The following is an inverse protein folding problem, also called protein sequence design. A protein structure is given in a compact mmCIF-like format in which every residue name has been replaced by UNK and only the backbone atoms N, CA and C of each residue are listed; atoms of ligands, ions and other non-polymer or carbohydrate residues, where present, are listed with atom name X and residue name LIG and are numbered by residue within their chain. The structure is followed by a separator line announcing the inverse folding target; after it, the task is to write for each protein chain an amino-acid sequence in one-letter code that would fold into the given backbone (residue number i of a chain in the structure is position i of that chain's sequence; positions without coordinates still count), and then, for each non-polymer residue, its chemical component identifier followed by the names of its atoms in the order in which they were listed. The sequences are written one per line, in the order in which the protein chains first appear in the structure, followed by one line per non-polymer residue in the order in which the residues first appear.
data_IF_832530809935
#
_entry.id   IF_832530809935
#
_cell.length_a   1.000
_cell.length_b   1.000
_cell.length_c   1.000
_cell.angle_alpha   90.00
_cell.angle_beta   90.00
_cell.angle_gamma   90.00
#
_symmetry.space_group_name_H-M   'P 1'
#
loop_
_entity.id
_entity.type
_entity.pdbx_description
1 polymer ?
#
# COMPACT_ATOMS: atom_id res chain seq x y z
N UNK A 1 -12.14 8.32 9.13
CA UNK A 1 -11.72 8.76 8.28
C UNK A 1 -10.64 8.42 7.39
N UNK A 2 -10.37 7.99 5.82
CA UNK A 2 -9.55 7.71 5.42
C UNK A 2 -7.69 8.52 5.60
N UNK A 3 -6.84 8.30 6.44
CA UNK A 3 -6.19 9.76 6.81
C UNK A 3 -5.30 9.73 5.09
N UNK A 4 -5.41 9.06 4.42
CA UNK A 4 -4.62 8.77 3.05
C UNK A 4 -5.08 9.20 2.16
N UNK A 5 -6.75 9.70 2.14
CA UNK A 5 -7.45 10.29 1.19
C UNK A 5 -7.21 10.75 0.01
N UNK A 6 -6.36 12.30 0.72
CA UNK A 6 -5.73 13.56 -0.20
C UNK A 6 -4.64 12.97 -1.03
N UNK A 7 -3.89 12.16 -0.25
CA UNK A 7 -2.38 11.82 -1.19
C UNK A 7 -2.70 10.60 -1.92
N UNK A 8 -3.67 9.53 -1.85
CA UNK A 8 -4.54 8.70 -2.94
C UNK A 8 -5.03 9.30 -3.88
N UNK A 9 -5.72 10.34 -3.72
CA UNK A 9 -6.80 11.39 -4.95
C UNK A 9 -5.72 12.07 -5.83
N UNK A 10 -4.96 12.63 -5.01
CA UNK A 10 -3.22 13.36 -5.85
C UNK A 10 -2.94 12.26 -6.39
N UNK A 11 -2.09 10.95 -6.11
CA UNK A 11 -1.70 9.70 -7.03
C UNK A 11 -2.17 9.08 -7.95
N UNK A 12 -3.57 9.05 -7.90
CA UNK A 12 -4.69 8.79 -8.82
C UNK A 12 -4.75 9.37 -10.21
N UNK A 13 -4.76 10.96 -9.81
CA UNK A 13 -5.10 11.87 -10.82
C UNK A 13 -3.19 11.97 -11.78
N UNK A 14 -2.13 11.96 -11.06
CA UNK A 14 -0.73 10.96 -11.59
C UNK A 14 -0.61 9.94 -12.54
N UNK A 15 -1.24 9.29 -12.23
CA UNK A 15 -1.52 7.85 -13.06
C UNK A 15 -2.73 8.22 -13.86
N UNK A 16 -3.23 9.43 -14.55
CA UNK A 16 -4.51 9.26 -15.07
C UNK A 16 -4.14 9.75 -16.55
N UNK A 17 -4.55 8.58 -17.30
CA UNK A 17 -3.72 8.88 -18.43
C UNK A 17 -2.68 7.44 -19.07
N UNK A 18 -2.61 6.96 -18.07
CA UNK A 18 -1.95 5.70 -18.14
C UNK A 18 -2.34 4.78 -18.98
N UNK A 19 -1.49 4.13 -20.01
CA UNK A 19 -1.94 3.10 -20.91
C UNK A 19 -1.20 1.80 -20.47
N UNK A 20 -1.26 0.57 -20.60
CA UNK A 20 -0.89 -0.24 -20.28
C UNK A 20 -0.39 -1.34 -22.08
N UNK A 21 0.33 -1.62 -21.71
CA UNK A 21 1.54 -2.00 -23.40
C UNK A 21 1.87 -3.42 -22.26
N UNK A 22 1.67 -4.50 -23.38
CA UNK A 22 2.17 -6.05 -22.93
C UNK A 22 3.36 -6.16 -23.64
N UNK A 23 4.58 -6.50 -22.88
CA UNK A 23 5.65 -6.80 -22.87
C UNK A 23 5.88 -8.39 -22.53
N UNK A 24 6.95 -9.04 -23.16
CA UNK A 24 7.48 -10.80 -22.61
C UNK A 24 7.62 -11.01 -21.16
N UNK A 25 7.42 -11.87 -20.81
CA UNK A 25 7.29 -12.05 -19.20
C UNK A 25 6.40 -12.51 -18.66
N UNK A 26 5.15 -12.23 -19.60
CA UNK A 26 4.02 -11.54 -18.45
C UNK A 26 4.01 -10.23 -17.76
N UNK A 27 4.43 -9.10 -18.07
CA UNK A 27 5.27 -7.64 -18.46
C UNK A 27 4.33 -7.10 -18.65
N UNK A 28 3.94 -5.80 -18.49
CA UNK A 28 2.70 -4.82 -18.62
C UNK A 28 3.51 -3.59 -18.43
N UNK A 29 4.18 -2.76 -19.53
CA UNK A 29 4.77 -1.65 -19.23
C UNK A 29 3.74 -0.25 -19.25
N UNK A 30 3.29 0.36 -18.04
CA UNK A 30 2.23 1.30 -17.44
C UNK A 30 2.96 2.44 -17.89
N UNK A 31 2.65 3.35 -19.05
CA UNK A 31 3.11 5.19 -18.78
C UNK A 31 2.20 6.17 -19.74
N UNK A 32 2.06 6.86 -19.76
CA UNK A 32 1.00 8.24 -20.27
C UNK A 32 1.73 8.27 -21.62
N UNK A 33 1.33 8.63 -22.88
CA UNK A 33 1.66 8.75 -24.36
C UNK A 33 2.55 10.10 -23.96
N UNK A 34 2.42 10.77 -23.19
CA UNK A 34 3.69 11.84 -23.59
C UNK A 34 4.63 12.21 -22.49
N UNK A 35 4.62 11.34 -21.69
CA UNK A 35 5.81 11.83 -20.51
C UNK A 35 5.89 10.23 -19.99
N UNK A 36 7.39 10.06 -19.33
CA UNK A 36 7.87 8.54 -18.94
C UNK A 36 8.13 8.89 -17.14
N UNK A 37 7.55 9.81 -16.49
CA UNK A 37 7.02 10.52 -15.54
C UNK A 37 6.40 9.65 -14.84
N UNK A 38 6.61 9.19 -13.73
CA UNK A 38 5.61 7.94 -13.04
C UNK A 38 5.29 6.57 -14.07
N UNK A 39 6.54 6.38 -14.87
CA UNK A 39 5.93 4.63 -15.98
C UNK A 39 7.12 3.90 -15.05
N UNK A 40 6.15 2.39 -15.32
CA UNK A 40 6.09 1.71 -14.30
C UNK A 40 5.95 0.28 -15.10
N UNK A 41 6.38 -0.43 -15.04
CA UNK A 41 6.71 -1.92 -15.36
C UNK A 41 6.27 -3.01 -14.32
N UNK A 42 4.48 -3.97 -14.79
CA UNK A 42 3.88 -4.64 -13.79
C UNK A 42 4.41 -5.61 -14.53
N UNK A 43 4.75 -6.92 -13.45
CA UNK A 43 5.29 -8.16 -13.95
C UNK A 43 4.63 -9.61 -13.01
N UNK A 44 4.29 -9.99 -13.93
CA UNK A 44 3.90 -11.17 -12.43
C UNK A 44 4.71 -12.37 -12.40
N UNK A 45 4.58 -13.24 -11.47
CA UNK A 45 5.06 -14.49 -11.74
C UNK A 45 4.17 -15.34 -10.86
N UNK A 46 3.94 -17.00 -10.38
CA UNK A 46 3.76 -17.24 -9.42
C UNK A 46 3.86 -17.21 -8.38
N UNK A 47 3.03 -16.71 -7.28
CA UNK A 47 2.49 -16.11 -6.10
C UNK A 47 3.18 -14.72 -5.59
N UNK A 48 3.40 -14.20 -7.12
CA UNK A 48 3.93 -12.66 -6.69
C UNK A 48 3.59 -11.89 -7.91
N UNK A 49 3.12 -10.44 -7.64
CA UNK A 49 3.38 -9.24 -8.57
C UNK A 49 4.51 -7.86 -8.23
N UNK A 50 5.06 -7.66 -9.09
CA UNK A 50 6.23 -6.82 -8.81
C UNK A 50 6.08 -5.83 -9.60
N UNK A 51 6.22 -4.51 -9.17
CA UNK A 51 6.25 -3.10 -9.81
C UNK A 51 7.62 -2.87 -9.69
N UNK A 52 7.77 -1.92 -10.76
CA UNK A 52 9.24 -1.62 -10.65
C UNK A 52 9.35 -0.49 -11.72
N UNK A 53 10.69 0.44 -12.06
CA UNK A 53 10.23 2.05 -12.70
C UNK A 53 10.48 3.27 -11.57
N UNK A 54 9.99 4.16 -12.35
CA UNK A 54 9.87 5.64 -11.70
C UNK A 54 9.26 5.68 -10.50
N UNK A 55 8.31 5.12 -10.33
CA UNK A 55 7.38 4.62 -8.81
C UNK A 55 8.34 4.30 -7.48
N UNK A 56 9.27 3.29 -8.16
CA UNK A 56 10.10 2.71 -7.22
C UNK A 56 9.72 0.99 -7.41
N UNK A 57 10.42 0.66 -6.45
CA UNK A 57 9.74 -0.79 -6.37
C UNK A 57 8.78 -1.46 -5.44
N UNK A 58 8.29 -2.24 -5.82
CA UNK A 58 7.11 -3.06 -4.68
C UNK A 58 7.13 -4.46 -4.56
N UNK A 59 7.12 -5.58 -4.74
CA UNK A 59 6.52 -7.22 -4.72
C UNK A 59 5.65 -7.28 -3.57
N UNK A 60 4.26 -7.64 -4.08
CA UNK A 60 2.93 -7.88 -3.35
C UNK A 60 3.51 -9.52 -3.93
N UNK A 61 3.05 -10.20 -2.52
CA UNK A 61 2.87 -11.82 -2.62
C UNK A 61 1.43 -12.14 -2.11
N UNK A 62 1.22 -13.35 -2.56
CA UNK A 62 -0.35 -13.49 -2.09
C UNK A 62 0.00 -15.38 -3.12
N UNK A 63 0.74 -16.43 -2.41
CA UNK A 63 0.52 -17.92 -2.90
C UNK A 63 -0.79 -18.43 -3.29
N UNK A 64 -2.12 -18.32 -3.45
CA UNK A 64 -3.10 -18.61 -3.54
C UNK A 64 -3.58 -18.24 -5.07
N UNK A 65 -2.45 -17.41 -5.96
CA UNK A 65 -2.96 -16.93 -7.15
C UNK A 65 -2.14 -17.57 -8.22
N UNK A 66 -2.53 -18.28 -8.96
CA UNK A 66 -1.82 -19.54 -9.71
C UNK A 66 -2.04 -19.23 -11.34
N UNK A 67 -2.81 -18.20 -11.63
CA UNK A 67 -2.70 -17.40 -12.79
C UNK A 67 -2.56 -16.47 -12.87
N UNK A 68 -2.32 -15.50 -13.80
CA UNK A 68 -2.00 -13.89 -14.55
C UNK A 68 -3.45 -13.56 -13.47
N UNK A 69 -4.34 -14.08 -15.01
CA UNK A 69 -5.83 -12.90 -14.96
C UNK A 69 -6.27 -13.05 -13.41
N UNK A 70 -6.35 -13.96 -12.22
CA UNK A 70 -6.29 -14.40 -11.21
C UNK A 70 -5.56 -13.27 -10.30
N UNK A 71 -4.80 -12.85 -10.76
CA UNK A 71 -3.45 -12.77 -9.90
C UNK A 71 -3.67 -10.82 -10.37
N UNK A 72 -4.07 -10.35 -11.41
CA UNK A 72 -4.40 -9.17 -12.32
C UNK A 72 -5.72 -8.91 -10.84
N UNK A 73 -6.97 -9.69 -11.30
CA UNK A 73 -8.02 -9.17 -10.65
C UNK A 73 -8.23 -8.85 -8.63
N UNK A 74 -7.42 -9.75 -8.39
CA UNK A 74 -6.58 -9.75 -6.97
C UNK A 74 -6.35 -8.34 -6.73
N UNK A 75 -5.12 -7.99 -7.49
CA UNK A 75 -4.48 -7.05 -7.07
C UNK A 75 -5.18 -5.99 -7.80
N UNK A 76 -5.80 -5.50 -8.56
CA UNK A 76 -6.47 -4.73 -9.02
C UNK A 76 -8.04 -4.76 -8.10
N UNK A 77 -8.74 -5.59 -7.06
CA UNK A 77 -9.91 -5.28 -6.45
C UNK A 77 -9.20 -5.42 -4.70
N UNK A 78 -8.01 -5.55 -4.34
CA UNK A 78 -7.71 -5.71 -3.03
C UNK A 78 -7.75 -4.50 -2.12
N UNK A 79 -8.00 -4.10 -1.65
CA UNK A 79 -7.31 -2.90 0.00
C UNK A 79 -5.93 -2.29 -0.46
N UNK A 80 -5.72 -1.59 0.22
CA UNK A 80 -4.36 -1.01 0.63
C UNK A 80 -3.66 -1.26 1.43
N UNK A 81 -4.30 -1.58 2.37
CA UNK A 81 -3.71 -2.43 3.67
C UNK A 81 -3.75 -3.47 3.39
N UNK A 82 -4.66 -4.14 2.71
CA UNK A 82 -4.06 -6.08 2.74
C UNK A 82 -3.09 -5.73 1.55
N UNK A 83 -2.85 -5.33 0.65
CA UNK A 83 -1.88 -4.81 -0.51
C UNK A 83 -0.61 -4.66 0.32
N UNK A 84 -0.86 -3.88 0.94
CA UNK A 84 0.63 -3.18 2.34
C UNK A 84 1.32 -4.64 2.93
N UNK A 85 -0.33 -4.62 3.54
CA UNK A 85 0.71 -6.26 4.34
C UNK A 85 1.17 -7.25 3.48
N UNK A 86 0.78 -7.75 2.16
CA UNK A 86 1.35 -8.43 1.52
C UNK A 86 3.16 -8.04 0.95
N UNK A 87 3.59 -7.16 1.40
CA UNK A 87 4.03 -6.35 0.77
C UNK A 87 5.78 -6.51 1.42
N UNK A 88 6.63 -5.90 1.51
CA UNK A 88 7.93 -6.07 2.25
C UNK A 88 7.66 -4.08 3.17
N UNK A 89 6.88 -3.36 2.42
CA UNK A 89 6.68 -1.68 2.91
C UNK A 89 6.41 -2.13 4.42
N UNK A 90 7.06 -1.12 5.59
CA UNK A 90 6.63 -1.20 6.41
C UNK A 90 6.33 0.36 6.88
N UNK A 91 5.26 0.82 7.54
CA UNK A 91 4.99 1.94 8.10
C UNK A 91 6.58 2.34 8.47
N UNK A 92 6.34 4.13 8.45
CA UNK A 92 7.90 4.61 9.35
C UNK A 92 7.06 5.57 10.09
N UNK A 93 7.75 5.52 11.56
CA UNK A 93 7.46 6.86 12.36
C UNK A 93 7.43 8.10 11.82
N UNK A 94 6.12 8.12 11.60
CA UNK A 94 6.04 10.00 11.49
C UNK A 94 5.68 10.82 12.52
N UNK A 95 6.87 12.09 12.62
CA UNK A 95 7.12 12.83 13.61
C UNK A 95 6.22 14.43 13.42
N UNK A 96 5.61 14.50 12.51
CA UNK A 96 4.32 15.48 12.37
C UNK A 96 2.97 15.08 12.92
N UNK A 97 2.80 13.48 12.62
CA UNK A 97 1.62 12.61 13.26
C UNK A 97 1.64 12.57 14.25
N UNK A 98 2.52 12.07 14.57
CA UNK A 98 2.32 12.19 16.24
C UNK A 98 2.72 13.66 17.05
N UNK A 99 3.43 14.57 16.52
CA UNK A 99 2.96 15.81 17.36
C UNK A 99 1.46 16.15 17.22
N UNK A 100 0.83 16.04 16.17
CA UNK A 100 -0.33 16.46 15.73
C UNK A 100 -1.24 15.51 16.92
N UNK A 101 -0.67 14.11 16.87
CA UNK A 101 -2.25 12.92 17.94
C UNK A 101 -1.41 13.51 19.28
N UNK A 102 -0.35 13.99 19.91
CA UNK A 102 -0.40 14.61 21.17
C UNK A 102 -1.17 15.59 21.53
N UNK A 103 -1.15 16.71 20.52
CA UNK A 103 -1.69 18.02 20.76
C UNK A 103 -3.18 17.72 20.74
N UNK A 104 -3.73 17.17 19.96
CA UNK A 104 -5.09 16.69 19.39
C UNK A 104 -5.56 16.18 21.01
N UNK A 105 -4.73 15.30 21.23
CA UNK A 105 -4.89 14.38 22.93
C UNK A 105 -5.19 15.84 24.00
N UNK A 106 -4.18 16.68 24.07
CA UNK A 106 -4.51 17.45 25.00
C UNK A 106 -5.45 18.86 24.80
N UNK A 107 -5.59 19.12 23.59
CA UNK A 107 -7.31 19.63 23.54
C UNK A 107 -8.08 19.18 23.47
N UNK A 108 -8.86 17.78 23.55
CA UNK A 108 -9.70 17.01 23.77
C UNK A 108 -10.29 17.15 24.93
N UNK A 109 -9.04 17.03 25.84
CA UNK A 109 -9.64 17.18 27.49
C UNK A 109 -9.79 18.62 27.67
N UNK A 110 -8.91 19.58 27.33
CA UNK A 110 -9.04 21.18 27.70
C UNK A 110 -10.34 21.82 27.18
N UNK A 111 -11.12 21.09 25.80
CA UNK A 111 -11.98 21.55 25.38
C UNK A 111 -13.82 21.27 26.12
N UNK A 112 -13.44 20.95 26.90
CA UNK A 112 -14.52 20.11 28.15
C UNK A 112 -14.65 21.55 29.13
N UNK A 113 -13.25 22.05 29.58
CA UNK A 113 -13.23 22.87 30.75
C UNK A 113 -13.29 24.24 29.69
N UNK A 114 -12.98 24.19 28.65
CA UNK A 114 -13.07 25.98 28.35
C UNK A 114 -14.62 25.86 27.63
N UNK A 115 -15.21 24.85 27.01
CA UNK A 115 -16.59 25.44 27.41
C UNK A 115 -17.59 25.46 28.66
N UNK A 116 -16.95 24.83 29.28
CA UNK A 116 -18.02 25.42 30.92
C UNK A 116 -17.23 26.53 31.17
N UNK A 117 -16.33 27.18 31.49
CA UNK A 117 -15.66 28.68 31.21
C UNK A 117 -16.94 29.34 30.53
N UNK A 118 -17.35 29.01 29.31
CA UNK A 118 -17.90 29.64 27.93
C UNK A 118 -19.35 29.75 28.60
N UNK A 119 -19.66 28.62 29.06
CA UNK A 119 -21.71 28.60 29.50
C UNK A 119 -21.64 29.36 30.93
N UNK A 120 -20.99 29.26 31.42
CA UNK A 120 -20.80 30.07 32.64
C UNK A 120 -20.75 31.31 32.77
N UNK A 121 -19.78 32.02 32.01
CA UNK A 121 -19.76 33.68 31.16
C UNK A 121 -20.73 34.23 30.65
N UNK A 122 -21.67 33.32 29.77
CA UNK A 122 -22.72 33.59 28.86
C UNK A 122 -24.23 33.17 30.36
N UNK A 123 -24.02 32.52 31.20
CA UNK A 123 -24.82 32.60 32.61
C UNK A 123 -24.95 33.87 33.20
N UNK A 124 -23.38 34.11 33.84
CA UNK A 124 -23.10 35.44 34.24
C UNK A 124 -23.97 36.55 33.55
N UNK A 125 -23.47 36.64 31.96
CA UNK A 125 -23.80 37.93 31.73
C UNK A 125 -25.58 38.02 31.50
N UNK A 126 -26.02 36.80 31.63
CA UNK A 126 -27.37 36.86 31.62
C UNK A 126 -28.25 37.54 33.34
N UNK A 127 -27.68 36.77 33.89
CA UNK A 127 -27.86 37.29 35.59
C UNK A 127 -27.29 38.64 36.00
N UNK A 128 -26.65 39.60 35.03
CA UNK A 128 -26.31 40.99 34.89
C UNK A 128 -27.81 41.50 35.93
N UNK A 129 -27.90 42.18 36.90
CA UNK A 129 -28.97 42.99 37.34
C UNK A 129 -29.83 44.31 36.40
N UNK A 130 -31.11 43.84 36.88
CA UNK A 130 -31.42 44.82 35.91
C UNK A 130 -31.63 46.04 37.12
N UNK A 131 -31.34 47.39 36.26
CA UNK A 131 -31.66 48.60 36.87
C UNK A 131 -32.91 48.81 37.82
N UNK A 132 -33.62 48.43 37.14
CA UNK A 132 -35.32 48.62 37.43
C UNK A 132 -35.84 47.95 38.34
N UNK A 133 -35.18 46.87 39.00
CA UNK A 133 -35.68 46.05 40.31
C UNK A 133 -35.21 46.29 41.66
N UNK A 134 -34.23 47.75 41.50
CA UNK A 134 -33.65 48.13 42.25
C UNK A 134 -33.45 49.33 42.66
N UNK A 135 -33.26 50.25 43.94
CA UNK A 135 -33.08 51.61 43.91
C UNK A 135 -31.51 51.22 43.70
N UNK A 136 -31.17 53.08 43.79
CA UNK A 136 -30.12 53.29 42.96
C UNK A 136 -28.47 53.15 43.41
N UNK A 137 -28.56 53.11 45.12
CA UNK A 137 -27.67 52.76 46.05
C UNK A 137 -27.25 51.22 45.97
N UNK A 138 -28.62 50.29 46.19
CA UNK A 138 -28.50 49.29 45.81
C UNK A 138 -27.90 48.35 44.57
N UNK A 139 -28.44 49.31 43.56
CA UNK A 139 -28.03 48.36 42.51
C UNK A 139 -26.40 48.83 41.95
N UNK A 140 -25.96 50.32 42.92
CA UNK A 140 -24.62 50.17 42.43
C UNK A 140 -23.68 48.69 43.12
N UNK A 141 -24.32 48.83 44.99
CA UNK A 141 -23.64 47.40 45.42
C UNK A 141 -23.60 46.09 44.61
N UNK A 142 -24.63 45.69 44.44
CA UNK A 142 -25.53 44.72 43.39
C UNK A 142 -24.13 44.24 42.14
N UNK A 143 -24.20 45.66 41.11
CA UNK A 143 -23.17 45.63 40.29
C UNK A 143 -22.01 45.18 40.61
N UNK A 144 -21.18 46.02 41.63
CA UNK A 144 -19.88 45.62 42.25
C UNK A 144 -20.01 44.31 42.96
N UNK A 145 -20.72 43.37 43.48
CA UNK A 145 -20.79 41.99 43.29
C UNK A 145 -21.11 41.23 42.20
N UNK A 146 -21.66 41.38 41.44
CA UNK A 146 -21.72 41.24 40.39
C UNK A 146 -20.43 41.02 39.19
N UNK A 147 -19.87 42.76 39.03
CA UNK A 147 -18.69 42.44 38.37
C UNK A 147 -17.35 41.44 39.47
N UNK A 148 -17.33 41.58 40.74
CA UNK A 148 -16.54 40.58 41.82
C UNK A 148 -16.23 39.28 41.14
N UNK A 149 -17.90 38.86 40.86
CA UNK A 149 -18.53 37.60 41.01
C UNK A 149 -17.77 36.85 39.35
N UNK A 150 -17.71 37.53 38.17
CA UNK A 150 -17.45 37.42 36.87
C UNK A 150 -16.19 36.18 36.94
N UNK A 151 -17.23 34.74 36.45
CA UNK A 151 -15.94 34.04 36.10
C UNK A 151 -14.53 34.41 35.79
N UNK A 152 -13.31 34.05 35.85
CA UNK A 152 -12.51 34.66 35.61
C UNK A 152 -11.43 33.09 34.88
N UNK A 153 -10.08 33.42 34.09
CA UNK A 153 -9.26 32.60 34.09
C UNK A 153 -8.83 31.88 35.44
N UNK A 154 -8.42 32.04 36.22
CA UNK A 154 -8.39 32.06 37.40
C UNK A 154 -9.60 30.96 38.30
N UNK A 155 -10.61 31.51 38.02
CA UNK A 155 -12.02 30.09 38.40
C UNK A 155 -11.97 28.81 38.03
N UNK A 156 -11.21 28.66 36.81
CA UNK A 156 -10.81 27.42 36.54
C UNK A 156 -9.78 26.63 37.42
N UNK A 157 -9.17 27.89 38.24
CA UNK A 157 -8.00 26.76 39.41
C UNK A 157 -8.78 26.88 40.01
N UNK A 158 -10.02 28.01 40.82
CA UNK A 158 -10.21 27.42 42.35
C UNK A 158 -11.58 26.56 42.34
N UNK A 159 -11.94 26.02 41.12
CA UNK A 159 -13.06 25.17 41.21
C UNK A 159 -13.68 24.18 42.20
N UNK A 160 -12.46 23.25 42.69
CA UNK A 160 -12.82 22.43 43.29
C UNK A 160 -11.71 22.03 44.54
N UNK A 161 -10.82 23.34 44.96
CA UNK A 161 -10.22 23.78 45.74
C UNK A 161 -10.95 23.70 46.92
N UNK A 162 -11.17 22.75 48.49
CA UNK A 162 -11.78 22.71 49.66
C UNK A 162 -11.59 23.94 50.28
N UNK A 163 -10.50 25.34 49.48
CA UNK A 163 -10.43 26.39 50.25
C UNK A 163 -10.40 27.75 49.41
N UNK A 164 -10.94 27.43 48.48
CA UNK A 164 -10.43 28.52 47.51
C UNK A 164 -8.99 28.95 47.09
N UNK A 165 -8.09 28.16 47.32
CA UNK A 165 -6.95 28.56 46.77
C UNK A 165 -6.76 28.16 45.03
N UNK A 166 -6.15 28.88 44.32
CA UNK A 166 -5.73 28.41 43.11
C UNK A 166 -4.88 26.87 43.26
N UNK A 167 -5.19 26.11 42.14
CA UNK A 167 -4.84 24.49 41.99
C UNK A 167 -3.50 24.89 42.13
N UNK A 168 -2.87 25.69 41.67
CA UNK A 168 -1.25 26.05 41.73
C UNK A 168 -0.60 25.99 42.84
N UNK A 169 -1.13 26.23 44.42
CA UNK A 169 -0.76 26.58 45.73
C UNK A 169 -0.93 25.72 46.82
N UNK A 170 -0.97 24.26 46.76
CA UNK A 170 -0.66 23.54 47.50
C UNK A 170 0.79 23.16 47.97
N UNK A 171 1.37 23.73 48.39
CA UNK A 171 2.84 23.63 49.23
C UNK A 171 2.98 22.78 49.79
N UNK A 172 2.27 21.11 49.57
CA UNK A 172 2.52 19.51 49.93
C UNK A 172 2.68 18.76 49.06
N UNK A 173 1.64 19.59 48.18
CA UNK A 173 1.45 18.82 47.06
C UNK A 173 2.07 18.68 45.40
N UNK A 174 2.82 20.09 45.11
CA UNK A 174 3.08 20.04 43.72
C UNK A 174 1.84 20.68 42.72
N UNK A 175 2.45 20.93 41.36
CA UNK A 175 1.64 22.27 40.43
C UNK A 175 0.27 21.10 40.38
N UNK A 176 -0.90 21.07 40.40
CA UNK A 176 -2.33 20.30 40.21
C UNK A 176 -2.60 21.30 39.18
N UNK A 177 -2.98 20.64 37.67
CA UNK A 177 -3.60 21.41 37.12
C UNK A 177 -5.18 20.90 37.22
N UNK A 178 -6.05 22.26 36.49
CA UNK A 178 -7.45 22.26 36.66
C UNK A 178 -8.22 20.93 35.71
N UNK A 179 -9.24 20.44 36.12
CA UNK A 179 -9.83 19.09 35.58
C UNK A 179 -10.20 19.20 34.14
N UNK A 180 -9.42 18.17 33.28
CA UNK A 180 -9.28 18.24 31.30
C UNK A 180 -8.06 19.33 31.24
N UNK A 181 -6.99 19.53 31.76
CA UNK A 181 -5.86 20.24 31.52
C UNK A 181 -4.48 19.43 31.85
N UNK A 182 -4.69 17.91 32.32
CA UNK A 182 -3.87 17.25 33.04
C UNK A 182 -2.57 17.27 31.99
N UNK A 183 -2.75 16.67 30.84
CA UNK A 183 -2.26 16.75 29.61
C UNK A 183 -1.60 17.33 29.18
N UNK A 184 -1.92 19.09 29.61
CA UNK A 184 -1.40 19.90 28.60
C UNK A 184 -0.10 20.65 29.76
N UNK A 185 -0.57 20.26 31.09
CA UNK A 185 0.55 20.32 32.10
C UNK A 185 1.53 19.28 32.14
N UNK A 186 0.95 18.04 31.51
CA UNK A 186 2.15 16.70 31.45
C UNK A 186 3.30 17.37 30.38
N UNK A 187 2.47 17.79 29.06
CA UNK A 187 3.91 18.19 28.02
C UNK A 187 4.50 19.03 28.66
N UNK A 188 4.00 20.68 29.15
CA UNK A 188 4.48 21.82 30.00
C UNK A 188 5.87 21.19 30.85
N UNK A 189 5.58 20.18 32.02
CA UNK A 189 6.27 19.34 32.43
C UNK A 189 7.47 18.40 31.41
N UNK A 190 6.82 17.97 30.44
CA UNK A 190 7.83 17.27 29.42
C UNK A 190 9.12 17.81 28.63
N UNK A 191 8.37 18.99 28.87
CA UNK A 191 9.22 20.10 27.91
C UNK A 191 10.20 21.09 28.78
N UNK A 192 10.30 21.36 29.77
CA UNK A 192 10.99 22.29 30.78
C UNK A 192 11.46 23.23 30.46
N UNK A 193 11.04 23.88 29.07
CA UNK A 193 12.18 25.02 28.24
C UNK A 193 11.49 26.39 28.63
N UNK A 194 10.13 26.16 28.71
CA UNK A 194 8.98 27.17 28.83
C UNK A 194 8.32 27.64 30.36
N UNK A 195 8.41 28.89 30.41
CA UNK A 195 7.79 30.33 31.29
C UNK A 195 7.03 29.45 32.28
N UNK A 196 6.11 30.41 32.75
CA UNK A 196 4.56 30.11 33.70
C UNK A 196 4.26 29.33 33.46
N UNK A 197 4.04 27.64 34.23
CA UNK A 197 2.83 26.73 33.93
C UNK A 197 1.29 27.77 33.48
N UNK A 198 1.08 29.23 33.64
CA UNK A 198 0.34 29.49 33.11
C UNK A 198 -0.22 29.79 31.90
N UNK A 199 1.14 29.60 31.06
CA UNK A 199 1.30 30.27 29.45
C UNK A 199 0.14 28.73 29.15
N UNK A 200 -0.03 27.44 29.55
CA UNK A 200 -1.42 26.41 28.78
C UNK A 200 -2.42 27.07 28.48
N UNK A 201 -2.75 27.76 29.88
CA UNK A 201 -3.90 28.32 29.64
C UNK A 201 -4.28 29.57 27.85
N UNK A 202 -3.52 30.23 28.06
CA UNK A 202 -3.04 30.93 26.94
C UNK A 202 -3.27 30.27 25.46
N UNK A 203 -3.92 31.06 24.38
CA UNK A 203 -3.53 30.54 23.18
C UNK A 203 -2.19 30.50 22.90
N UNK A 204 -1.37 31.76 23.13
CA UNK A 204 0.22 31.76 22.63
C UNK A 204 0.88 31.21 22.99
N UNK A 205 0.81 30.58 24.34
CA UNK A 205 1.25 29.44 25.35
C UNK A 205 1.45 28.31 25.12
N UNK A 206 0.08 27.67 24.46
CA UNK A 206 0.02 26.28 23.90
C UNK A 206 -0.04 26.33 21.99
N UNK A 207 0.52 27.40 21.36
CA UNK A 207 1.01 27.59 20.27
C UNK A 207 2.23 27.57 20.26
N UNK A 208 3.42 27.93 21.37
CA UNK A 208 4.53 28.01 21.46
C UNK A 208 5.06 26.39 22.08
N UNK A 209 4.27 25.94 23.03
CA UNK A 209 4.30 24.47 23.28
C UNK A 209 4.38 23.43 22.63
N UNK A 210 3.14 23.65 21.41
CA UNK A 210 2.86 23.14 20.37
C UNK A 210 4.60 22.95 19.13
N UNK A 211 4.68 23.62 18.93
CA UNK A 211 5.94 24.00 18.39
C UNK A 211 7.02 23.25 18.86
N UNK A 212 7.31 23.18 20.10
CA UNK A 212 8.33 22.66 20.90
C UNK A 212 7.84 20.59 20.83
N UNK A 213 6.89 20.73 20.65
CA UNK A 213 6.15 18.74 21.02
C UNK A 213 6.63 18.48 19.68
N UNK A 214 6.36 19.50 18.26
CA UNK A 214 6.70 19.46 16.93
C UNK A 214 8.60 19.02 17.14
N UNK A 215 9.12 19.74 17.80
CA UNK A 215 11.04 19.55 17.67
C UNK A 215 10.91 18.57 18.11
N UNK A 216 10.31 18.13 19.39
CA UNK A 216 10.37 16.28 20.35
C UNK A 216 10.20 15.47 19.69
N UNK A 217 9.12 15.55 18.65
CA UNK A 217 8.38 14.29 17.64
C UNK A 217 9.67 14.01 16.69
N UNK A 218 10.60 14.96 16.77
CA UNK A 218 11.65 14.58 15.46
C UNK A 218 12.40 12.81 16.20
N UNK A 219 12.16 12.72 17.36
CA UNK A 219 12.76 11.52 17.75
C UNK A 219 11.52 10.52 18.46
N UNK A 220 11.21 9.40 17.92
CA UNK A 220 10.48 8.34 18.65
C UNK A 220 10.65 8.46 20.00
N UNK A 221 11.63 7.60 20.39
CA UNK A 221 12.06 7.85 21.66
C UNK A 221 11.36 9.10 22.57
N UNK A 222 11.36 10.16 22.22
CA UNK A 222 11.65 11.58 23.00
C UNK A 222 9.92 12.15 22.96
N UNK A 223 9.04 11.60 21.82
CA UNK A 223 7.88 11.83 21.83
C UNK A 223 6.97 10.72 22.94
N UNK A 224 7.31 9.65 22.43
CA UNK A 224 7.09 8.12 23.34
C UNK A 224 6.96 8.97 24.94
N UNK A 225 8.32 9.71 25.58
CA UNK A 225 8.60 9.72 26.60
C UNK A 225 7.92 10.90 27.00
N UNK A 226 7.57 12.19 26.03
CA UNK A 226 6.74 13.11 26.45
C UNK A 226 5.31 12.64 26.21
N UNK A 227 4.84 12.08 25.80
CA UNK A 227 3.43 11.40 26.15
C UNK A 227 2.79 10.29 27.09
N UNK A 228 3.84 9.89 27.56
CA UNK A 228 3.46 9.05 28.67
C UNK A 228 3.87 9.89 29.93
N UNK A 229 4.85 10.71 29.93
CA UNK A 229 5.02 11.87 30.94
C UNK A 229 3.22 12.73 31.37
N UNK A 230 3.24 12.75 29.83
CA UNK A 230 1.86 13.97 29.99
C UNK A 230 0.51 13.12 30.22
N UNK A 231 0.34 11.87 31.17
CA UNK A 231 -0.63 10.56 31.05
C UNK A 231 -1.14 10.36 30.04
N UNK A 232 -0.19 10.01 28.82
CA UNK A 232 -1.13 9.22 27.45
C UNK A 232 -0.48 7.72 27.61
N UNK A 233 -1.43 6.90 28.05
CA UNK A 233 -0.91 5.79 28.23
C UNK A 233 -0.78 4.81 27.03
N UNK A 234 -0.25 3.95 27.09
CA UNK A 234 -0.22 3.00 26.00
C UNK A 234 0.99 3.82 24.47
N UNK A 235 1.21 5.26 24.83
CA UNK A 235 1.62 5.41 23.44
C UNK A 235 3.12 4.78 23.18
N UNK A 236 2.66 4.62 21.65
CA UNK A 236 3.97 3.93 20.54
C UNK A 236 4.46 5.07 19.68
N UNK A 237 3.44 6.12 19.53
CA UNK A 237 3.84 7.18 18.28
C UNK A 237 2.74 6.71 16.89
N UNK A 238 2.44 7.16 16.39
CA UNK A 238 2.15 7.31 15.11
C UNK A 238 3.00 6.78 13.99
N UNK A 239 2.63 5.79 13.24
CA UNK A 239 3.36 5.19 12.00
C UNK A 239 2.67 5.08 11.05
N UNK A 240 3.09 5.76 9.75
CA UNK A 240 2.35 6.06 8.63
C UNK A 240 2.95 5.20 7.74
N UNK A 241 2.01 4.81 6.54
CA UNK A 241 2.85 4.78 4.77
C UNK A 241 3.25 6.08 4.46
N UNK A 242 4.52 6.54 3.83
CA UNK A 242 5.01 7.52 3.21
C UNK A 242 3.61 7.75 1.40
N UNK A 243 4.02 8.46 1.35
CA UNK A 243 3.57 8.86 -0.31
C UNK A 243 3.82 8.21 -1.17
N UNK A 244 5.41 7.57 -1.11
CA UNK A 244 6.39 6.81 -1.92
C UNK A 244 5.01 5.29 -1.63
N UNK A 245 5.16 4.88 -0.85
CA UNK A 245 4.63 3.63 -0.81
C UNK A 245 3.17 3.62 -0.83
N UNK A 246 2.49 4.42 -1.17
CA UNK A 246 1.18 4.24 -1.14
C UNK A 246 1.20 4.45 -3.01
N UNK A 247 1.71 5.56 -3.68
CA UNK A 247 2.55 4.99 -5.09
C UNK A 247 2.40 3.97 -5.26
N UNK A 248 3.25 3.65 -5.03
CA UNK A 248 4.15 1.59 -5.45
C UNK A 248 2.80 1.29 -5.66
N UNK A 249 2.17 1.00 -4.17
CA UNK A 249 1.16 -0.10 -3.69
C UNK A 249 -0.21 0.62 -4.90
N UNK A 250 -0.44 2.17 -5.32
CA UNK A 250 -1.58 2.17 -6.00
C UNK A 250 -0.88 2.04 -7.81
N UNK A 251 0.23 1.68 -7.89
CA UNK A 251 0.77 1.57 -9.25
C UNK A 251 0.62 -0.33 -9.77
N UNK A 252 0.36 -1.26 -8.25
CA UNK A 252 0.29 -2.19 -8.33
C UNK A 252 -1.52 -2.87 -9.03
N UNK A 253 -2.61 -1.60 -8.39
CA UNK A 253 -3.33 -1.61 -8.55
C UNK A 253 -3.95 -1.36 -10.02
N UNK A 254 -3.75 0.07 -10.08
CA UNK A 254 -3.70 0.45 -11.52
C UNK A 254 -3.11 -0.41 -12.36
N UNK A 255 -2.05 -0.67 -12.49
CA UNK A 255 -1.31 -1.61 -13.02
C UNK A 255 -1.80 -2.40 -13.86
N UNK A 256 -2.58 -3.32 -12.26
CA UNK A 256 -3.58 -4.37 -12.34
C UNK A 256 -4.90 -4.21 -13.52
N UNK A 257 -5.21 -3.83 -13.37
CA UNK A 257 -6.80 -2.99 -13.79
C UNK A 257 -6.05 -2.42 -15.37
N UNK A 258 -5.26 -2.14 -15.72
CA UNK A 258 -4.75 -1.46 -16.97
C UNK A 258 -4.42 -2.79 -17.68
N UNK A 259 -3.85 -3.78 -17.34
CA UNK A 259 -3.40 -5.42 -17.70
C UNK A 259 -4.58 -6.09 -17.36
N UNK A 260 -5.66 -6.32 -17.11
CA UNK A 260 -6.82 -6.90 -17.28
C UNK A 260 -7.42 -5.90 -18.44
N UNK A 261 -7.60 -4.94 -18.51
CA UNK A 261 -7.79 -4.08 -19.92
C UNK A 261 -7.29 -4.33 -21.01
N UNK A 262 -5.89 -4.52 -21.68
CA UNK A 262 -5.59 -5.27 -22.63
C UNK A 262 -5.80 -6.67 -22.83
N UNK A 263 -5.74 -7.34 -21.54
CA UNK A 263 -6.52 -8.81 -21.98
C UNK A 263 -7.52 -9.19 -22.36
N UNK A 264 -8.57 -8.26 -22.25
CA UNK A 264 -9.89 -7.91 -22.67
C UNK A 264 -10.24 -7.81 -23.55
N UNK A 265 -9.24 -6.77 -24.45
CA UNK A 265 -9.35 -6.22 -25.93
C UNK A 265 -8.64 -6.66 -26.51
N UNK A 266 -7.90 -7.56 -26.62
CA UNK A 266 -6.94 -8.67 -27.30
C UNK A 266 -7.95 -9.78 -27.37
N UNK A 267 -9.12 -10.59 -28.11
CA UNK A 267 -8.96 -11.64 -28.51
C UNK A 267 -7.41 -12.33 -28.60
N UNK A 268 -6.79 -12.57 -27.53
CA UNK A 268 -5.77 -13.11 -27.42
C UNK A 268 -5.23 -14.53 -28.21
N UNK A 269 -6.09 -14.37 -29.62
CA UNK A 269 -5.62 -15.60 -30.69
C UNK A 269 -4.25 -15.04 -30.86
N UNK A 270 -3.34 -15.98 -30.89
CA UNK A 270 -1.89 -15.57 -31.57
C UNK A 270 -1.31 -14.70 -30.70
N UNK A 271 -0.59 -15.60 -29.62
CA UNK A 271 0.26 -15.60 -29.08
C UNK A 271 1.42 -14.63 -28.51
N UNK A 272 1.87 -14.29 -27.81
CA UNK A 272 3.89 -14.05 -27.74
C UNK A 272 4.92 -15.23 -27.41
N UNK A 273 4.10 -16.39 -27.56
CA UNK A 273 4.88 -17.86 -28.00
C UNK A 273 4.03 -19.07 -27.15
N UNK A 274 3.47 -19.54 -26.07
CA UNK A 274 2.12 -19.67 -25.32
C UNK A 274 2.13 -19.47 -24.17
N UNK A 275 1.19 -19.00 -23.37
CA UNK A 275 0.94 -19.36 -21.90
C UNK A 275 0.16 -20.44 -21.41
N UNK A 276 1.20 -21.13 -21.28
CA UNK A 276 0.39 -22.31 -20.36
C UNK A 276 0.22 -21.41 -18.89
N UNK A 277 -0.85 -21.77 -18.73
CA UNK A 277 -1.18 -21.40 -17.28
C UNK A 277 -0.76 -23.01 -16.02
N UNK A 278 0.85 -22.51 -15.59
CA UNK A 278 1.58 -23.37 -14.84
C UNK A 278 0.45 -23.21 -13.52
N UNK A 279 0.28 -24.69 -12.94
CA UNK A 279 -0.93 -24.75 -11.53
C UNK A 279 0.68 -24.92 -10.58
N UNK A 280 -0.20 -24.26 -9.27
CA UNK A 280 0.97 -24.06 -8.24
C UNK A 280 2.00 -25.10 -8.11
N UNK A 281 1.78 -26.18 -8.79
CA UNK A 281 3.03 -27.71 -8.28
C UNK A 281 3.78 -27.35 -9.12
N UNK A 282 4.10 -26.34 -10.04
CA UNK A 282 5.01 -26.12 -11.20
C UNK A 282 5.53 -27.29 -12.32
N UNK A 283 3.94 -28.11 -12.21
CA UNK A 283 3.92 -29.21 -13.25
C UNK A 283 3.90 -28.58 -15.38
N UNK A 284 4.60 -28.39 -15.24
CA UNK A 284 4.90 -27.76 -17.04
C UNK A 284 4.30 -28.93 -17.66
N UNK A 285 2.97 -29.22 -17.84
CA UNK A 285 2.90 -30.07 -18.93
C UNK A 285 3.57 -29.20 -20.16
N UNK A 286 4.88 -29.79 -20.64
CA UNK A 286 5.69 -28.56 -21.61
C UNK A 286 4.91 -27.98 -22.96
N UNK A 287 5.67 -26.91 -23.60
CA UNK A 287 5.08 -26.48 -24.96
C UNK A 287 5.09 -27.76 -25.38
N UNK A 288 3.98 -28.59 -25.76
CA UNK A 288 3.72 -29.30 -27.31
C UNK A 288 3.87 -28.56 -28.06
N UNK A 289 5.28 -28.56 -28.65
CA UNK A 289 5.81 -28.37 -29.81
C UNK A 289 5.06 -28.82 -30.97
N UNK A 290 4.55 -28.01 -32.31
CA UNK A 290 4.04 -28.28 -33.01
C UNK A 290 4.17 -29.57 -33.82
N UNK A 291 5.07 -30.29 -33.35
CA UNK A 291 5.62 -31.84 -34.32
C UNK A 291 5.04 -33.01 -33.31
N UNK A 292 4.60 -32.51 -31.77
CA UNK A 292 4.06 -33.61 -30.77
C UNK A 292 2.51 -33.21 -31.14
N UNK A 293 1.96 -31.97 -31.56
CA UNK A 293 0.84 -31.80 -30.85
C UNK A 293 0.10 -32.21 -32.73
N UNK A 294 1.21 -32.16 -33.78
CA UNK A 294 0.72 -33.51 -35.14
C UNK A 294 0.78 -34.50 -34.74
N UNK A 295 1.87 -35.02 -34.34
CA UNK A 295 1.94 -36.81 -34.10
C UNK A 295 0.76 -37.23 -32.62
N UNK A 296 0.67 -36.19 -32.03
CA UNK A 296 -0.80 -36.25 -30.95
C UNK A 296 -2.05 -36.46 -32.08
N UNK A 297 -2.65 -35.83 -33.25
CA UNK A 297 -3.72 -35.39 -34.02
C UNK A 297 -3.45 -36.44 -35.59
N UNK A 298 -1.99 -37.14 -35.59
CA UNK A 298 -2.16 -37.88 -36.76
C UNK A 298 -2.71 -39.29 -35.72
N UNK A 299 -2.67 -39.50 -34.45
CA UNK A 299 -2.54 -40.22 -33.38
C UNK A 299 -4.09 -40.27 -33.27
N UNK A 300 -4.88 -39.20 -33.24
CA UNK A 300 -6.35 -39.22 -32.50
C UNK A 300 -7.34 -38.58 -34.05
N UNK A 301 -6.93 -38.53 -34.79
CA UNK A 301 -7.30 -38.16 -35.94
C UNK A 301 -7.54 -39.57 -36.89
N UNK A 302 -6.48 -40.19 -36.81
CA UNK A 302 -5.93 -41.94 -37.93
C UNK A 302 -6.63 -43.08 -36.92
N UNK A 303 -6.88 -42.74 -35.33
CA UNK A 303 -7.23 -43.89 -34.25
C UNK A 303 -8.32 -45.17 -35.13
N UNK A 304 -8.25 -44.64 -36.63
CA UNK A 304 -9.00 -45.63 -37.12
C UNK A 304 -7.76 -46.73 -37.95
N UNK A 305 -6.72 -46.85 -38.01
CA UNK A 305 -5.15 -47.02 -38.98
C UNK A 305 -4.87 -48.39 -37.58
N UNK A 306 -4.26 -48.90 -38.01
CA UNK A 306 -3.20 -50.11 -37.56
C UNK A 306 -2.17 -49.66 -37.27
N UNK A 307 -1.57 -49.95 -36.23
CA UNK A 307 -0.17 -49.46 -35.43
C UNK A 307 0.92 -49.50 -36.90
N UNK A 308 1.30 -50.37 -37.54
CA UNK A 308 1.50 -50.17 -38.57
C UNK A 308 1.53 -49.52 -39.53
N UNK A 309 0.23 -48.96 -40.01
CA UNK A 309 0.18 -47.92 -41.06
C UNK A 309 0.27 -46.47 -40.43
N UNK A 310 -0.01 -46.30 -39.13
CA UNK A 310 0.67 -45.09 -38.69
C UNK A 310 2.59 -45.13 -38.85
N UNK A 311 2.74 -46.12 -38.55
CA UNK A 311 4.51 -46.07 -38.71
C UNK A 311 4.60 -46.02 -40.20
N UNK A 312 4.07 -46.59 -41.18
CA UNK A 312 4.33 -46.76 -42.66
C UNK A 312 4.32 -45.23 -43.17
N UNK A 313 3.09 -44.37 -42.52
CA UNK A 313 2.99 -42.79 -42.56
C UNK A 313 4.23 -42.41 -42.09
N UNK A 314 4.57 -42.05 -41.11
CA UNK A 314 5.54 -41.71 -40.05
C UNK A 314 7.25 -41.68 -40.76
N UNK A 315 7.08 -43.13 -41.23
CA UNK A 315 8.49 -43.47 -42.26
C UNK A 315 8.52 -42.50 -43.32
N UNK A 316 7.26 -42.15 -43.75
CA UNK A 316 7.39 -41.72 -45.75
C UNK A 316 7.19 -39.96 -45.47
N UNK A 317 6.85 -39.88 -44.28
CA UNK A 317 7.17 -38.02 -43.93
C UNK A 317 8.42 -38.04 -43.53
N UNK A 318 8.99 -38.56 -42.61
CA UNK A 318 10.74 -38.70 -42.40
C UNK A 318 11.57 -38.96 -43.75
N UNK A 319 11.32 -39.56 -44.66
CA UNK A 319 11.57 -39.62 -46.12
C UNK A 319 11.76 -38.58 -46.65
N UNK A 320 10.44 -37.78 -46.49
CA UNK A 320 10.12 -36.66 -47.72
C UNK A 320 10.70 -35.33 -47.12
N UNK A 321 11.20 -35.59 -45.93
CA UNK A 321 11.80 -34.17 -44.56
C UNK A 321 13.11 -34.54 -45.42
N UNK A 322 13.75 -35.61 -45.04
CA UNK A 322 15.11 -35.76 -45.51
C UNK A 322 15.65 -35.77 -46.88
N UNK A 323 14.81 -36.23 -48.15
CA UNK A 323 14.84 -35.75 -49.13
C UNK A 323 14.82 -34.36 -49.61
N UNK A 324 14.16 -33.68 -48.97
CA UNK A 324 13.67 -32.03 -48.64
C UNK A 324 14.81 -30.98 -48.23
N UNK A 325 15.65 -32.33 -47.31
CA UNK A 325 17.07 -30.98 -47.02
C UNK A 325 17.71 -31.18 -47.72
N UNK A 326 17.99 -32.67 -48.63
CA UNK A 326 19.24 -33.17 -49.48
C UNK A 326 18.80 -32.46 -50.71
N UNK A 327 17.60 -31.85 -51.07
CA UNK A 327 17.22 -30.89 -52.12
C UNK A 327 17.88 -29.26 -51.85
N UNK A 328 18.01 -29.40 -50.87
CA UNK A 328 18.37 -27.92 -50.19
C UNK A 328 17.18 -26.84 -49.64
N UNK A 329 15.99 -27.67 -49.48
CA UNK A 329 15.01 -26.69 -48.98
C UNK A 329 14.85 -26.33 -47.68
N UNK A 330 15.17 -24.83 -47.70
CA UNK A 330 15.42 -23.77 -46.17
C UNK A 330 14.46 -23.84 -45.45
N UNK A 331 13.70 -24.86 -45.59
CA UNK A 331 12.48 -24.69 -44.31
C UNK A 331 12.96 -25.27 -42.99
N UNK A 332 13.59 -26.49 -43.37
CA UNK A 332 14.56 -27.53 -41.96
C UNK A 332 15.35 -26.39 -41.37
N UNK A 333 16.16 -25.78 -41.81
CA UNK A 333 17.18 -24.59 -41.35
C UNK A 333 16.63 -23.90 -40.69
N UNK A 334 15.44 -23.21 -40.88
CA UNK A 334 14.59 -22.13 -39.80
C UNK A 334 14.18 -23.25 -38.47
N UNK A 335 14.06 -24.38 -38.69
CA UNK A 335 13.26 -25.13 -37.03
C UNK A 335 14.21 -25.42 -36.66
N UNK A 336 15.21 -25.65 -36.65
CA UNK A 336 17.07 -26.51 -36.52
C UNK A 336 17.67 -24.94 -35.80
N UNK A 337 17.74 -23.97 -36.62
CA UNK A 337 18.70 -22.56 -36.10
C UNK A 337 17.50 -21.71 -35.00
N UNK A 338 16.36 -22.31 -34.48
CA UNK A 338 15.59 -21.94 -33.40
C UNK A 338 16.04 -22.55 -32.02
N UNK A 339 16.44 -23.72 -32.09
CA UNK A 339 17.02 -24.18 -31.34
C UNK A 339 18.47 -23.47 -30.48
N UNK A 340 19.40 -23.10 -31.93
CA UNK A 340 21.07 -23.09 -31.54
C UNK A 340 20.64 -21.38 -30.86
N UNK A 341 19.76 -20.94 -31.37
CA UNK A 341 19.61 -19.03 -31.15
C UNK A 341 19.71 -18.86 -29.00
N UNK A 342 18.75 -19.97 -28.55
CA UNK A 342 18.14 -19.95 -26.46
C UNK A 342 19.67 -20.82 -26.28
N UNK A 343 21.00 -20.39 -26.54
CA UNK A 343 22.33 -20.05 -25.56
C UNK A 343 22.40 -21.73 -24.91
N UNK A 344 21.83 -22.60 -25.51
CA UNK A 344 22.91 -23.98 -25.53
C UNK A 344 23.90 -23.71 -26.61
N UNK A 345 24.98 -24.65 -26.02
CA UNK A 345 26.45 -24.25 -26.80
C UNK A 345 25.50 -25.59 -28.10
N UNK A 346 25.75 -25.74 -29.23
CA UNK A 346 25.89 -25.81 -30.35
C UNK A 346 25.99 -27.66 -30.21
N UNK A 347 24.54 -27.98 -30.07
CA UNK A 347 24.16 -29.30 -29.49
C UNK A 347 25.25 -30.11 -31.54
N UNK A 348 26.38 -31.17 -30.85
CA UNK A 348 26.74 -31.75 -31.68
C UNK A 348 26.44 -32.52 -32.67
N UNK A 349 25.31 -32.47 -32.83
CA UNK A 349 24.38 -33.36 -33.91
C UNK A 349 23.95 -32.72 -34.44
N UNK A 350 23.87 -33.22 -35.99
CA UNK A 350 23.48 -32.79 -37.29
C UNK A 350 21.89 -32.64 -37.45
N UNK A 351 21.14 -32.43 -38.29
CA UNK A 351 19.94 -32.44 -38.02
C UNK A 351 19.22 -34.14 -38.84
N UNK A 352 20.23 -34.60 -39.60
CA UNK A 352 19.87 -36.39 -39.86
C UNK A 352 20.55 -37.06 -38.46
N UNK A 353 21.10 -36.44 -37.00
CA UNK A 353 21.40 -36.97 -36.19
C UNK A 353 19.86 -37.25 -35.45
N UNK A 354 19.66 -35.70 -34.94
CA UNK A 354 18.26 -35.63 -34.62
C UNK A 354 17.13 -36.28 -34.78
N UNK A 355 16.96 -36.82 -36.37
CA UNK A 355 16.33 -37.31 -36.95
C UNK A 355 15.87 -38.55 -36.37
N UNK A 356 17.35 -39.02 -36.86
CA UNK A 356 17.64 -40.93 -36.82
C UNK A 356 17.14 -40.70 -34.84
N UNK A 357 17.83 -40.10 -33.61
CA UNK A 357 17.44 -40.44 -32.60
C UNK A 357 15.88 -40.18 -32.15
N UNK A 358 15.12 -39.49 -32.80
CA UNK A 358 13.52 -39.48 -32.55
C UNK A 358 13.05 -41.03 -33.33
N UNK A 359 13.50 -41.41 -34.42
CA UNK A 359 13.26 -42.81 -35.01
C UNK A 359 13.67 -43.98 -33.96
N UNK A 360 14.30 -43.87 -33.27
CA UNK A 360 15.73 -45.02 -32.49
C UNK A 360 14.21 -44.88 -31.04
N UNK A 361 13.82 -43.06 -30.44
CA UNK A 361 13.13 -43.34 -29.54
C UNK A 361 11.48 -43.74 -29.42
N UNK A 362 10.58 -43.90 -31.04
CA UNK A 362 9.66 -44.72 -31.27
C UNK A 362 9.97 -45.61 -31.56
N UNK A 363 11.09 -46.09 -31.95
CA UNK A 363 11.02 -48.15 -32.04
C UNK A 363 11.10 -48.26 -30.80
N UNK A 364 12.11 -47.77 -29.64
CA UNK A 364 11.50 -48.21 -27.92
C UNK A 364 10.69 -48.11 -27.92
N UNK A 365 9.68 -46.96 -28.33
CA UNK A 365 8.75 -47.38 -27.67
C UNK A 365 7.45 -48.24 -27.59
N UNK A 366 7.45 -48.53 -29.49
CA UNK A 366 7.23 -49.72 -29.84
C UNK A 366 7.34 -51.22 -29.05
N UNK A 367 8.57 -51.13 -28.53
CA UNK A 367 8.98 -52.64 -28.13
C UNK A 367 8.31 -52.45 -26.57
N UNK A 368 8.46 -51.14 -26.12
CA UNK A 368 7.46 -51.30 -24.64
C UNK A 368 5.74 -51.52 -24.62
N UNK A 369 5.37 -50.72 -25.94
CA UNK A 369 3.85 -51.40 -25.78
C UNK A 369 3.61 -52.75 -26.31
N UNK A 370 4.84 -53.50 -27.05
CA UNK A 370 4.20 -55.16 -27.53
C UNK A 370 4.31 -56.04 -26.42
#
# INVERSE_FOLDING_TARGET
MNVYAEDLRRIRKSYSGHVATAVPSRSFVCRTGRSWAYGFTLTWAPGSISVSGDVGEIIVRNHGLGTLKSALRWAAGSDYDYLLSKSEIRQSYDADATARHIIEAANRQAVSSLQTIREELQWWRRCKPDADDYRADEYAAEMERWRADRPTRDHLKCRDSDEGRPYYAREDKGLVAPDGWDVWLGIWKGVHRYGDADDIFTRGGRSALAEEVESLCESRDRAVGLAIDAGIDDYYGDDRFTFSDLMRVEAVRIGARLALGVLEQEEFDANPYAWTDCDFWGNTTPPRTGFEEWVARAFVDHAALTWDHAMTTARVTVDVELDMLDQGYNRAEHRVHTRARYGCEALPWTPEDALRMALDELEHWREDAA
#
